data_IF_310544388798
#
_entry.id   IF_310544388798
#
_cell.length_a   1.000
_cell.length_b   1.000
_cell.length_c   1.000
_cell.angle_alpha   90.00
_cell.angle_beta   90.00
_cell.angle_gamma   90.00
#
_symmetry.space_group_name_H-M   'P 1'
#
loop_
_entity.id
_entity.type
_entity.pdbx_description
1 polymer ?
#
# COMPACT_ATOMS: atom_id res chain seq x y z
N UNK A 1 -34.24 -14.07 5.81
CA UNK A 1 -34.67 -15.60 5.87
C UNK A 1 -34.59 -15.82 7.74
N UNK A 2 -35.32 -16.34 8.18
CA UNK A 2 -35.39 -16.06 9.56
C UNK A 2 -35.35 -17.40 10.26
N UNK A 3 -34.20 -17.77 11.06
CA UNK A 3 -34.35 -18.61 11.87
C UNK A 3 -34.70 -20.02 11.62
N UNK A 4 -34.78 -20.76 10.14
CA UNK A 4 -35.17 -22.05 10.38
C UNK A 4 -34.24 -22.89 11.17
N UNK A 5 -33.40 -22.90 11.55
CA UNK A 5 -31.96 -23.48 12.39
C UNK A 5 -33.06 -24.23 13.60
N UNK A 6 -33.92 -23.48 14.48
CA UNK A 6 -34.48 -23.63 15.99
C UNK A 6 -35.69 -24.45 15.42
N UNK A 7 -36.41 -24.38 14.42
CA UNK A 7 -37.67 -25.07 14.12
C UNK A 7 -37.06 -26.31 13.86
N UNK A 8 -35.49 -26.48 12.88
CA UNK A 8 -35.28 -27.58 12.60
C UNK A 8 -34.90 -28.48 13.95
N UNK A 9 -34.32 -27.59 15.06
CA UNK A 9 -33.84 -28.52 16.11
C UNK A 9 -35.70 -28.60 16.89
N UNK A 10 -36.27 -28.19 17.24
CA UNK A 10 -37.70 -28.19 17.93
C UNK A 10 -38.09 -29.58 16.91
N UNK A 11 -38.11 -30.03 15.54
CA UNK A 11 -38.50 -30.87 14.98
C UNK A 11 -38.21 -32.47 15.43
N UNK A 12 -36.76 -32.45 15.76
CA UNK A 12 -35.52 -33.22 15.95
C UNK A 12 -35.96 -33.83 17.45
N UNK A 13 -36.18 -32.88 18.30
CA UNK A 13 -36.63 -33.08 19.60
C UNK A 13 -38.64 -33.98 19.27
N UNK A 14 -39.00 -33.08 18.56
CA UNK A 14 -40.48 -33.72 18.93
C UNK A 14 -40.82 -35.43 18.38
N UNK A 15 -39.25 -35.78 17.30
CA UNK A 15 -39.66 -37.01 16.70
C UNK A 15 -39.34 -37.98 17.61
N UNK A 16 -37.78 -37.88 18.45
CA UNK A 16 -37.47 -38.39 19.73
C UNK A 16 -38.71 -38.48 20.97
N UNK A 17 -39.33 -37.53 21.21
CA UNK A 17 -39.89 -37.39 21.88
C UNK A 17 -41.27 -38.71 21.94
N UNK A 18 -42.11 -38.68 20.46
CA UNK A 18 -42.79 -39.26 19.67
C UNK A 18 -42.00 -40.86 19.72
N UNK A 19 -41.12 -41.60 19.51
CA UNK A 19 -40.38 -42.31 19.44
C UNK A 19 -40.29 -43.12 21.42
N UNK A 20 -39.99 -42.24 22.04
CA UNK A 20 -39.71 -42.75 23.43
C UNK A 20 -41.40 -43.11 23.81
N UNK A 21 -42.50 -42.61 23.14
CA UNK A 21 -43.52 -42.49 23.92
C UNK A 21 -44.27 -43.97 23.43
N UNK A 22 -44.10 -44.10 21.76
CA UNK A 22 -44.30 -45.93 21.41
C UNK A 22 -43.67 -47.03 21.56
N UNK A 23 -42.58 -46.39 22.14
CA UNK A 23 -41.83 -48.04 22.34
C UNK A 23 -42.03 -48.57 24.10
N UNK A 24 -43.02 -47.80 24.87
CA UNK A 24 -43.47 -48.06 26.48
C UNK A 24 -41.64 -48.64 27.18
N UNK A 25 -40.87 -48.03 26.87
CA UNK A 25 -39.61 -48.27 27.55
C UNK A 25 -39.62 -48.41 28.94
N UNK A 26 -39.71 -49.75 29.80
CA UNK A 26 -39.95 -49.32 31.25
C UNK A 26 -38.13 -49.53 31.28
N UNK A 27 -37.93 -48.38 32.26
CA UNK A 27 -36.57 -47.72 32.33
C UNK A 27 -35.64 -48.67 33.12
N UNK A 28 -35.05 -49.65 33.12
CA UNK A 28 -34.06 -50.50 33.84
C UNK A 28 -32.62 -50.31 33.35
N UNK A 29 -32.02 -48.88 34.39
CA UNK A 29 -30.74 -48.88 33.45
C UNK A 29 -29.93 -50.00 33.77
N UNK A 30 -29.56 -50.42 32.77
CA UNK A 30 -28.64 -51.16 32.66
C UNK A 30 -26.87 -50.31 32.28
N UNK A 31 -26.11 -51.31 32.47
CA UNK A 31 -24.49 -50.50 32.21
C UNK A 31 -24.70 -50.00 30.39
N UNK A 32 -25.45 -50.79 30.06
CA UNK A 32 -25.29 -50.92 28.04
C UNK A 32 -26.74 -48.96 27.98
N UNK A 33 -27.64 -49.20 29.20
CA UNK A 33 -27.91 -47.87 28.69
C UNK A 33 -27.20 -46.80 29.10
N UNK A 34 -26.15 -46.83 30.26
CA UNK A 34 -26.02 -45.90 30.66
C UNK A 34 -24.64 -44.93 29.75
N UNK A 35 -23.84 -46.32 29.28
CA UNK A 35 -23.35 -45.94 27.95
C UNK A 35 -23.38 -45.24 26.58
N UNK A 36 -24.87 -46.04 26.23
CA UNK A 36 -25.78 -45.08 25.10
C UNK A 36 -25.60 -43.51 25.30
N UNK A 37 -26.09 -43.11 26.58
CA UNK A 37 -26.79 -41.66 27.11
C UNK A 37 -25.43 -41.11 27.41
N UNK A 38 -24.33 -41.76 27.42
CA UNK A 38 -23.21 -40.86 27.77
C UNK A 38 -22.21 -40.64 25.81
N UNK A 39 -22.52 -41.72 25.61
CA UNK A 39 -22.28 -42.13 23.58
C UNK A 39 -23.06 -40.61 23.15
N UNK A 40 -24.16 -40.59 23.41
CA UNK A 40 -24.98 -39.57 22.76
C UNK A 40 -24.79 -38.33 23.15
N UNK A 41 -24.06 -37.96 24.65
CA UNK A 41 -23.70 -36.40 24.61
C UNK A 41 -22.16 -36.00 24.79
N UNK A 42 -21.47 -36.99 24.03
CA UNK A 42 -20.42 -36.76 23.50
C UNK A 42 -20.16 -36.68 21.92
N UNK A 43 -20.96 -37.51 21.30
CA UNK A 43 -21.68 -36.75 20.06
C UNK A 43 -22.25 -35.67 19.89
N UNK A 44 -23.16 -35.00 20.44
CA UNK A 44 -23.78 -33.70 20.71
C UNK A 44 -22.64 -32.81 20.88
N UNK A 45 -21.73 -33.02 21.52
CA UNK A 45 -20.70 -31.88 22.43
C UNK A 45 -19.24 -31.49 21.13
N UNK A 46 -19.56 -33.12 19.89
CA UNK A 46 -18.20 -32.80 19.28
C UNK A 46 -18.72 -32.23 18.16
N UNK A 47 -20.46 -32.24 17.81
CA UNK A 47 -20.87 -31.75 16.90
C UNK A 47 -20.83 -29.99 16.95
N UNK A 48 -21.06 -29.64 18.48
CA UNK A 48 -21.47 -28.54 18.90
C UNK A 48 -19.86 -27.54 18.64
N UNK A 49 -18.72 -28.28 19.17
CA UNK A 49 -17.21 -28.17 18.92
C UNK A 49 -16.41 -27.77 17.42
N UNK A 50 -16.98 -28.98 16.49
CA UNK A 50 -16.53 -28.53 15.34
C UNK A 50 -17.67 -27.28 14.35
N UNK A 51 -18.75 -27.34 14.71
CA UNK A 51 -19.29 -26.28 14.25
C UNK A 51 -18.96 -25.30 14.55
N UNK A 52 -18.36 -24.72 16.02
CA UNK A 52 -18.00 -23.26 16.23
C UNK A 52 -16.41 -23.26 15.12
N UNK A 53 -15.61 -24.67 15.11
CA UNK A 53 -14.55 -24.46 14.28
C UNK A 53 -14.47 -24.02 13.21
N UNK A 54 -15.94 -24.63 12.61
CA UNK A 54 -16.13 -24.06 11.28
C UNK A 54 -16.85 -22.99 10.92
N UNK A 55 -17.59 -22.44 12.18
CA UNK A 55 -18.20 -21.18 12.21
C UNK A 55 -16.50 -19.78 12.07
N UNK A 56 -16.02 -19.96 13.21
CA UNK A 56 -14.55 -19.24 12.89
C UNK A 56 -13.88 -19.48 11.86
N UNK A 57 -14.03 -20.99 11.29
CA UNK A 57 -13.12 -20.77 9.77
C UNK A 57 -13.56 -19.83 8.61
N UNK A 58 -14.29 -19.58 8.56
CA UNK A 58 -15.13 -19.34 7.89
C UNK A 58 -15.71 -17.90 7.82
N UNK A 59 -15.60 -17.16 9.22
CA UNK A 59 -15.43 -15.99 9.36
C UNK A 59 -13.71 -15.38 9.36
N UNK A 60 -13.01 -15.79 9.93
CA UNK A 60 -11.36 -15.64 9.65
C UNK A 60 -11.40 -15.60 7.90
N UNK A 61 -12.00 -17.02 7.20
CA UNK A 61 -11.79 -16.48 5.50
C UNK A 61 -12.33 -15.46 4.94
N UNK A 62 -13.57 -14.23 5.10
CA UNK A 62 -13.89 -13.72 4.77
C UNK A 62 -13.09 -12.20 5.46
N UNK A 63 -12.32 -12.41 6.56
CA UNK A 63 -11.65 -11.04 7.21
C UNK A 63 -10.34 -11.00 6.69
N UNK A 64 -10.05 -12.84 5.99
CA UNK A 64 -8.62 -12.46 5.31
C UNK A 64 -8.83 -11.63 4.00
N UNK A 65 -10.12 -12.75 2.91
CA UNK A 65 -10.37 -11.95 1.81
C UNK A 65 -10.77 -10.47 2.01
N UNK A 66 -11.62 -9.85 2.51
CA UNK A 66 -11.76 -8.17 2.79
C UNK A 66 -10.20 -7.68 3.03
N UNK A 67 -9.25 -8.06 3.94
CA UNK A 67 -7.99 -7.92 4.22
C UNK A 67 -7.16 -7.84 2.66
N UNK A 68 -7.61 -8.55 1.88
CA UNK A 68 -6.51 -8.77 0.77
C UNK A 68 -7.14 -7.53 -0.76
N UNK A 69 -8.80 -7.70 -0.14
CA UNK A 69 -9.36 -6.78 -1.46
C UNK A 69 -8.45 -4.62 -0.92
N UNK A 70 -8.65 -5.07 0.49
CA UNK A 70 -8.50 -3.33 1.33
C UNK A 70 -6.44 -3.29 0.53
N UNK A 71 -5.76 -4.60 0.92
CA UNK A 71 -4.53 -4.71 0.44
C UNK A 71 -4.46 -4.01 -1.07
N UNK A 72 -5.16 -4.62 -1.80
CA UNK A 72 -4.56 -4.31 -3.59
C UNK A 72 -5.45 -3.15 -3.42
N UNK A 73 -6.32 -2.72 -2.78
CA UNK A 73 -6.76 -0.81 -3.08
C UNK A 73 -5.98 0.13 -3.04
N UNK A 74 -5.14 -0.61 -1.86
CA UNK A 74 -4.28 0.40 -1.33
C UNK A 74 -2.35 0.37 -2.26
N UNK A 75 -2.40 -0.73 -2.44
CA UNK A 75 -1.23 -1.12 -3.93
C UNK A 75 -1.73 -0.16 -4.78
N UNK A 76 -2.42 -0.01 -5.15
CA UNK A 76 -3.29 0.98 -6.55
C UNK A 76 -3.36 2.44 -6.14
N UNK A 77 -3.57 2.71 -4.60
CA UNK A 77 -3.94 4.82 -4.28
C UNK A 77 -2.45 4.85 -3.66
N UNK A 78 -1.60 4.31 -3.13
CA UNK A 78 -0.20 4.58 -2.52
C UNK A 78 0.38 5.19 -3.44
N UNK A 79 0.82 4.59 -4.91
CA UNK A 79 1.60 5.48 -5.43
C UNK A 79 0.91 6.70 -6.37
N UNK A 80 -0.41 6.75 -6.34
CA UNK A 80 -0.88 8.28 -6.90
C UNK A 80 -0.97 9.29 -5.86
N UNK A 81 -0.86 9.03 -4.29
CA UNK A 81 -0.90 9.80 -3.00
C UNK A 81 0.61 10.15 -3.18
N UNK A 82 1.50 9.17 -3.60
CA UNK A 82 3.23 9.64 -3.15
C UNK A 82 3.71 10.41 -4.33
N UNK A 83 2.99 10.05 -5.72
CA UNK A 83 2.95 11.19 -6.30
C UNK A 83 2.53 12.91 -6.12
N UNK A 84 1.66 12.73 -5.73
CA UNK A 84 0.91 14.24 -5.48
C UNK A 84 1.66 14.76 -4.10
N UNK A 85 2.32 13.53 -3.44
CA UNK A 85 2.73 14.37 -1.91
C UNK A 85 4.08 15.11 -2.58
N UNK A 86 4.97 14.19 -3.74
CA UNK A 86 6.39 14.80 -3.97
C UNK A 86 6.17 15.52 -4.93
N UNK A 87 5.09 15.98 -5.56
CA UNK A 87 5.02 17.27 -6.92
C UNK A 87 4.58 17.84 -5.79
N UNK A 88 3.75 17.93 -4.86
CA UNK A 88 3.48 19.41 -4.13
C UNK A 88 4.63 19.94 -3.07
N UNK A 89 5.80 19.15 -2.63
CA UNK A 89 6.62 19.06 -2.01
C UNK A 89 7.31 19.69 -2.70
N UNK A 90 7.75 19.24 -3.98
CA UNK A 90 8.50 20.19 -5.53
C UNK A 90 7.96 21.43 -5.76
N UNK A 91 6.87 21.87 -5.61
CA UNK A 91 6.14 22.92 -5.52
C UNK A 91 6.76 24.44 -4.53
N UNK A 92 6.21 23.73 -3.46
CA UNK A 92 6.83 24.31 -2.04
C UNK A 92 8.02 24.47 -1.84
N UNK A 93 8.98 23.51 -2.41
CA UNK A 93 10.34 23.91 -2.31
C UNK A 93 11.14 25.10 -3.46
N UNK A 94 9.86 25.30 -4.42
CA UNK A 94 10.71 25.67 -5.78
C UNK A 94 11.13 27.20 -5.79
N UNK A 95 11.02 27.97 -4.54
CA UNK A 95 11.29 29.34 -4.59
C UNK A 95 12.58 29.47 -4.13
N UNK A 96 13.00 28.59 -2.91
CA UNK A 96 14.17 28.68 -2.14
C UNK A 96 15.07 27.64 -2.02
N UNK A 97 14.67 26.68 -2.77
CA UNK A 97 15.01 25.00 -2.34
C UNK A 97 15.17 24.14 -3.80
N UNK A 98 15.60 25.14 -4.97
CA UNK A 98 15.46 24.27 -6.22
C UNK A 98 16.44 23.08 -6.15
N UNK A 99 17.04 22.73 -6.21
CA UNK A 99 17.71 21.29 -5.82
C UNK A 99 16.58 19.67 -5.51
N UNK A 100 15.96 20.56 -3.81
CA UNK A 100 15.50 19.58 -3.02
C UNK A 100 14.36 19.48 -3.95
N UNK A 101 13.01 20.50 -4.46
CA UNK A 101 12.65 20.85 -5.54
C UNK A 101 12.82 19.90 -6.93
N UNK A 102 13.76 19.85 -7.48
CA UNK A 102 14.37 19.22 -8.61
C UNK A 102 14.16 18.02 -8.48
N UNK A 103 14.63 17.17 -7.16
CA UNK A 103 14.43 15.90 -6.59
C UNK A 103 13.22 15.55 -6.71
N UNK A 104 12.40 16.35 -5.80
CA UNK A 104 11.10 15.94 -5.59
C UNK A 104 9.88 15.91 -6.83
N UNK A 105 10.21 16.66 -7.78
CA UNK A 105 10.09 16.41 -9.50
C UNK A 105 10.33 15.19 -10.15
N UNK A 106 11.65 14.59 -9.92
CA UNK A 106 11.99 13.89 -10.57
C UNK A 106 11.05 12.32 -9.83
N UNK A 107 11.23 12.40 -8.54
CA UNK A 107 10.38 11.74 -7.88
C UNK A 107 8.86 11.14 -7.89
N UNK A 108 8.53 12.39 -8.44
CA UNK A 108 6.73 12.42 -8.41
C UNK A 108 7.16 12.09 -10.45
N UNK A 109 7.89 12.05 -11.26
CA UNK A 109 8.05 11.78 -12.33
C UNK A 109 7.86 10.49 -12.45
N UNK A 110 8.87 9.55 -11.59
CA UNK A 110 8.79 8.06 -12.26
C UNK A 110 7.57 7.78 -11.16
N UNK A 111 6.68 8.14 -10.27
CA UNK A 111 5.66 7.48 -9.65
C UNK A 111 3.94 7.96 -10.76
N UNK A 112 4.59 9.42 -11.88
CA UNK A 112 3.36 9.61 -12.96
C UNK A 112 3.34 8.57 -13.64
N UNK A 113 4.57 7.94 -14.03
CA UNK A 113 4.64 7.27 -15.54
C UNK A 113 4.12 5.88 -15.01
N UNK A 114 4.16 5.73 -13.52
CA UNK A 114 3.58 4.02 -12.89
C UNK A 114 2.14 4.25 -13.13
N UNK A 115 1.56 5.10 -12.68
CA UNK A 115 0.25 5.28 -12.45
C UNK A 115 -0.25 6.34 -14.08
N UNK A 116 0.54 6.00 -14.68
CA UNK A 116 0.28 6.26 -16.13
C UNK A 116 -1.02 8.47 -15.97
N UNK A 117 -0.31 9.07 -15.32
CA UNK A 117 -0.48 10.22 -14.61
C UNK A 117 0.14 11.35 -16.29
N UNK A 118 -0.35 11.45 -17.14
CA UNK A 118 -0.24 12.26 -18.40
C UNK A 118 0.26 13.63 -18.19
N UNK A 119 -1.03 14.44 -17.20
CA UNK A 119 -0.86 15.81 -16.85
C UNK A 119 0.33 16.05 -15.71
N UNK A 120 0.39 15.14 -14.71
CA UNK A 120 1.82 15.75 -13.94
C UNK A 120 3.01 14.95 -14.38
N UNK A 121 3.01 13.95 -15.50
CA UNK A 121 4.32 14.13 -16.17
C UNK A 121 4.58 15.43 -17.13
N UNK A 122 3.88 16.07 -17.56
CA UNK A 122 4.75 17.29 -18.21
C UNK A 122 4.33 17.96 -17.17
N UNK A 123 3.40 18.57 -16.04
CA UNK A 123 3.71 19.50 -15.41
C UNK A 123 5.34 19.44 -14.73
N UNK A 124 6.03 18.17 -14.44
CA UNK A 124 7.14 17.65 -13.65
C UNK A 124 7.79 18.25 -14.56
N UNK A 125 8.12 17.59 -16.49
CA UNK A 125 9.14 18.06 -17.26
C UNK A 125 9.25 19.43 -17.09
N UNK A 126 7.93 20.59 -16.77
CA UNK A 126 8.14 21.71 -16.95
C UNK A 126 8.89 22.37 -15.97
N UNK A 127 8.70 21.80 -14.57
CA UNK A 127 9.27 22.37 -13.46
C UNK A 127 10.69 22.08 -13.17
N UNK A 128 10.97 20.93 -13.95
CA UNK A 128 12.28 20.34 -13.92
C UNK A 128 12.88 21.22 -14.97
N UNK A 129 12.15 21.71 -16.04
CA UNK A 129 13.35 23.27 -16.66
C UNK A 129 13.09 24.47 -15.79
N UNK A 130 12.25 24.73 -15.57
CA UNK A 130 11.76 25.95 -14.30
C UNK A 130 13.17 26.10 -13.29
N UNK A 131 13.66 24.89 -12.36
CA UNK A 131 14.51 24.47 -11.59
C UNK A 131 15.97 24.68 -12.29
N UNK A 132 15.88 24.35 -13.54
CA UNK A 132 17.35 24.22 -14.04
C UNK A 132 17.73 25.85 -14.42
N UNK A 133 16.77 26.65 -15.06
CA UNK A 133 17.09 27.87 -14.95
C UNK A 133 16.82 28.62 -13.87
N UNK A 134 16.35 28.67 -12.87
CA UNK A 134 16.64 29.10 -11.69
C UNK A 134 17.85 28.63 -10.84
N UNK A 135 18.29 27.50 -11.24
CA UNK A 135 19.53 26.86 -10.59
C UNK A 135 20.53 28.20 -11.10
N UNK A 136 20.61 28.22 -12.82
CA UNK A 136 21.31 28.68 -13.67
C UNK A 136 21.77 30.53 -13.40
N UNK A 137 20.77 30.76 -13.18
CA UNK A 137 20.45 32.41 -12.40
C UNK A 137 21.27 32.82 -11.60
N UNK A 138 21.43 31.80 -10.39
CA UNK A 138 21.98 31.99 -8.60
C UNK A 138 23.11 31.71 -8.77
N UNK A 139 24.29 32.54 -8.02
CA UNK A 139 25.59 32.60 -7.98
C UNK A 139 25.81 32.08 -6.58
N UNK A 140 24.96 31.46 -5.82
CA UNK A 140 24.90 30.45 -4.75
C UNK A 140 23.77 29.55 -4.20
N UNK A 141 23.45 28.50 -3.57
CA UNK A 141 22.52 28.10 -3.52
C UNK A 141 22.51 28.17 -1.98
N UNK A 142 21.36 27.88 -1.18
CA UNK A 142 21.25 27.71 0.40
C UNK A 142 21.45 26.37 0.26
N UNK A 143 21.36 25.73 -0.29
CA UNK A 143 21.14 24.12 0.11
C UNK A 143 22.39 23.66 -0.06
N UNK A 144 22.76 22.30 0.42
CA UNK A 144 23.96 21.74 0.46
C UNK A 144 23.77 20.73 -0.82
N UNK A 145 24.60 21.59 -1.42
CA UNK A 145 24.72 20.73 -3.09
C UNK A 145 25.19 19.52 -3.28
N UNK A 146 26.15 18.91 -2.19
CA UNK A 146 26.98 17.65 -2.89
C UNK A 146 25.81 16.73 -1.97
N UNK A 147 25.33 16.90 -0.80
CA UNK A 147 23.76 16.02 -0.16
C UNK A 147 22.49 16.09 -0.95
N UNK A 148 22.67 17.39 -1.65
CA UNK A 148 21.49 17.16 -2.99
C UNK A 148 22.02 16.86 -3.95
N UNK A 149 22.60 16.66 -4.75
CA UNK A 149 23.01 15.66 -5.56
C UNK A 149 23.09 14.19 -5.59
N UNK A 150 23.94 13.79 -4.71
CA UNK A 150 23.54 12.23 -3.95
C UNK A 150 21.82 11.66 -3.91
N UNK A 151 20.84 12.72 -2.99
CA UNK A 151 19.75 12.97 -2.93
C UNK A 151 19.15 12.41 -4.68
N UNK A 152 19.07 13.07 -5.57
CA UNK A 152 18.70 13.63 -6.86
C UNK A 152 19.44 12.25 -7.38
N UNK A 153 20.10 11.97 -7.79
CA UNK A 153 21.28 11.03 -8.16
C UNK A 153 20.32 9.65 -8.33
N UNK A 154 20.32 9.61 -6.35
CA UNK A 154 19.08 7.80 -6.02
C UNK A 154 18.06 8.22 -6.75
N UNK A 155 17.32 9.56 -6.85
CA UNK A 155 16.03 9.95 -7.58
C UNK A 155 15.76 8.85 -9.33
N UNK A 156 16.94 9.87 -9.59
CA UNK A 156 17.28 8.62 -11.23
C UNK A 156 17.35 8.17 -11.65
N UNK A 157 18.39 6.93 -10.65
CA UNK A 157 18.81 5.72 -10.78
C UNK A 157 17.61 5.38 -9.98
N UNK A 158 16.65 5.67 -9.58
CA UNK A 158 14.71 4.68 -9.40
C UNK A 158 14.04 4.90 -10.25
N UNK A 159 14.13 6.29 -11.17
CA UNK A 159 13.51 6.13 -12.57
C UNK A 159 13.70 5.69 -13.91
N UNK A 160 15.02 5.47 -13.04
CA UNK A 160 15.69 4.36 -14.71
C UNK A 160 15.41 3.37 -14.38
N UNK A 161 14.84 2.48 -12.95
CA UNK A 161 14.45 1.38 -12.78
C UNK A 161 12.67 1.38 -13.62
N UNK A 162 12.36 2.33 -14.16
CA UNK A 162 11.02 1.77 -14.86
C UNK A 162 10.99 1.55 -15.92
N UNK A 163 10.15 0.70 -16.29
CA UNK A 163 9.74 -0.43 -17.60
C UNK A 163 9.65 0.60 -18.78
N UNK A 164 8.95 1.47 -18.29
CA UNK A 164 9.04 2.79 -19.44
C UNK A 164 9.92 3.60 -20.04
N UNK A 165 10.67 3.43 -18.96
CA UNK A 165 12.31 4.81 -18.99
C UNK A 165 12.56 4.98 -20.65
N UNK A 166 12.97 3.71 -21.27
CA UNK A 166 13.27 4.52 -22.66
C UNK A 166 12.49 4.97 -23.39
N UNK A 167 11.29 4.62 -22.95
CA UNK A 167 10.21 6.35 -23.72
C UNK A 167 10.45 7.11 -23.40
N UNK A 168 11.10 7.73 -23.07
CA UNK A 168 11.27 9.23 -22.10
C UNK A 168 12.42 10.16 -21.68
N UNK A 169 13.04 8.50 -21.54
CA UNK A 169 14.94 8.83 -21.32
C UNK A 169 15.10 10.60 -22.04
N UNK A 170 15.04 10.67 -23.59
CA UNK A 170 15.10 11.38 -24.57
C UNK A 170 14.81 13.03 -24.01
N UNK A 171 13.87 13.10 -23.04
CA UNK A 171 12.89 13.91 -22.10
C UNK A 171 14.37 14.35 -20.84
N UNK A 172 14.51 13.33 -20.34
CA UNK A 172 14.96 13.78 -18.84
C UNK A 172 16.47 13.83 -18.90
N UNK A 173 17.23 13.06 -19.96
CA UNK A 173 18.80 13.43 -20.22
C UNK A 173 19.32 14.53 -20.60
N UNK A 174 18.86 15.46 -21.57
CA UNK A 174 19.12 16.47 -21.33
C UNK A 174 19.15 17.33 -20.47
N UNK A 175 17.90 17.25 -19.91
CA UNK A 175 17.58 18.30 -18.31
C UNK A 175 18.25 17.79 -17.87
N UNK A 176 18.96 16.79 -17.26
CA UNK A 176 19.72 16.29 -16.10
C UNK A 176 21.07 16.94 -16.74
N UNK A 177 21.82 16.78 -18.12
CA UNK A 177 22.68 17.41 -18.32
C UNK A 177 22.68 18.72 -18.01
N UNK A 178 22.15 19.61 -18.67
CA UNK A 178 22.32 20.88 -17.83
C UNK A 178 22.34 21.37 -16.86
N UNK A 179 21.21 20.63 -15.61
CA UNK A 179 21.40 20.74 -14.60
C UNK A 179 22.96 20.80 -13.87
N UNK A 180 23.42 19.88 -14.31
CA UNK A 180 24.92 18.96 -14.03
C UNK A 180 26.09 20.50 -14.25
N UNK A 181 25.51 20.71 -15.63
CA UNK A 181 26.57 21.93 -16.11
C UNK A 181 26.45 23.21 -15.47
N UNK A 182 25.52 23.32 -14.90
CA UNK A 182 24.90 24.74 -14.29
C UNK A 182 25.71 25.20 -12.83
N UNK A 183 25.48 23.42 -11.74
CA UNK A 183 25.85 22.90 -11.01
C UNK A 183 27.65 23.19 -10.72
N UNK A 184 28.68 22.61 -11.97
CA UNK A 184 29.86 23.16 -12.21
C UNK A 184 30.32 24.28 -12.20
N UNK A 185 29.71 25.38 -12.62
CA UNK A 185 30.16 26.75 -12.62
C UNK A 185 29.15 27.35 -11.39
N UNK A 186 28.76 27.08 -10.84
CA UNK A 186 28.20 27.62 -9.35
C UNK A 186 29.73 27.01 -8.23
N UNK A 187 29.71 25.62 -8.45
CA UNK A 187 31.21 25.10 -8.01
C UNK A 187 32.01 25.85 -8.06
N UNK A 188 32.95 26.18 -9.27
CA UNK A 188 34.19 27.07 -9.74
C UNK A 188 34.04 28.44 -9.24
N UNK A 189 32.86 29.27 -9.26
CA UNK A 189 32.43 30.29 -8.48
C UNK A 189 33.14 30.25 -7.57
N UNK A 190 32.17 29.45 -6.21
CA UNK A 190 32.42 28.98 -5.14
C UNK A 190 34.30 28.84 -4.55
N UNK A 191 34.92 28.52 -5.73
CA UNK A 191 36.26 28.00 -5.43
C UNK A 191 37.12 29.22 -5.47
N UNK A 192 36.85 29.97 -6.32
CA UNK A 192 37.54 31.16 -7.42
C UNK A 192 37.32 32.50 -6.50
N UNK A 193 36.27 32.19 -5.42
CA UNK A 193 36.21 33.18 -4.30
C UNK A 193 35.69 33.41 -3.24
N UNK A 194 36.65 32.79 -2.21
CA UNK A 194 36.64 32.41 -1.15
C UNK A 194 36.12 33.23 0.22
N UNK A 195 36.22 34.65 -0.35
CA UNK A 195 35.32 36.23 0.52
C UNK A 195 34.06 35.80 0.65
N UNK A 196 33.35 35.02 -0.10
CA UNK A 196 31.72 34.91 -0.01
C UNK A 196 31.52 33.47 1.27
N UNK A 197 32.18 33.26 2.17
CA UNK A 197 32.07 32.58 3.09
C UNK A 197 31.56 33.40 4.19
N UNK A 198 30.85 34.16 4.27
CA UNK A 198 30.13 35.40 5.13
C UNK A 198 28.50 34.41 5.63
#
# INVERSE_FOLDING_TARGET
>A
MKNSWVSLLALVFSIIALIITFLRVDVTISNDTFIGIIASFIGACTTLVVGVQIYNSIETRKIKEDMQEVGKVFIDILPVMECAVNYIQGLANASERPLSAYRDFITALGLAYDTNNHVIIEDCFNNLKAMNKKIQLVDKLSENIIEKEIQIKKAIDKLKQNDKYDKFAWRIDPIEAERKEYLKRIKQNNYDNPSNKG
#
